data_IF_079113722789
#
_entry.id   IF_079113722789
#
_cell.length_a   1.000
_cell.length_b   1.000
_cell.length_c   1.000
_cell.angle_alpha   90.00
_cell.angle_beta   90.00
_cell.angle_gamma   90.00
#
_symmetry.space_group_name_H-M   'P 1'
#
loop_
_entity.id
_entity.type
_entity.pdbx_description
1 polymer ?
#
# COMPACT_ATOMS: atom_id res chain seq x y z
N UNK A 1 28.96 20.36 22.47
CA UNK A 1 28.83 19.12 22.73
C UNK A 1 28.35 18.68 21.57
N UNK A 2 28.56 17.55 21.07
CA UNK A 2 28.75 16.55 20.10
C UNK A 2 27.09 16.09 20.15
N UNK A 3 26.18 15.76 19.72
CA UNK A 3 24.77 15.28 19.87
C UNK A 3 25.41 14.09 19.55
N UNK A 4 25.38 12.91 20.37
CA UNK A 4 25.03 11.39 20.11
C UNK A 4 24.63 10.77 19.06
N UNK A 5 24.31 10.72 17.65
CA UNK A 5 23.81 10.09 16.89
C UNK A 5 23.85 8.92 16.81
N UNK A 6 22.17 7.85 17.20
CA UNK A 6 22.02 7.12 16.98
C UNK A 6 21.57 6.26 15.75
N UNK A 7 21.80 4.82 15.82
CA UNK A 7 21.67 4.41 14.48
C UNK A 7 20.13 4.71 13.49
N UNK A 8 18.98 5.01 14.90
CA UNK A 8 17.67 5.22 14.74
C UNK A 8 17.51 6.82 13.72
N UNK A 9 18.38 7.65 13.87
CA UNK A 9 18.36 8.65 13.33
C UNK A 9 18.77 8.55 11.54
N UNK A 10 18.91 7.94 11.04
CA UNK A 10 19.33 7.01 9.95
C UNK A 10 18.10 6.29 8.83
N UNK A 11 16.91 5.83 10.23
CA UNK A 11 15.96 4.85 9.53
C UNK A 11 14.72 5.95 9.22
N UNK A 12 14.21 5.83 7.90
CA UNK A 12 13.26 7.15 7.39
C UNK A 12 12.04 6.58 7.53
N UNK A 13 12.00 4.78 7.48
CA UNK A 13 10.77 4.34 8.14
C UNK A 13 11.03 3.29 8.97
N UNK A 14 9.99 2.60 9.73
CA UNK A 14 10.22 1.77 11.04
C UNK A 14 9.29 0.65 10.67
N UNK A 15 9.71 -0.66 10.64
CA UNK A 15 8.69 -2.05 10.71
C UNK A 15 8.45 -1.62 12.17
N UNK A 16 6.98 -2.36 12.25
CA UNK A 16 6.22 -2.68 13.75
C UNK A 16 7.56 -3.00 14.67
N UNK A 17 8.43 -4.42 14.18
CA UNK A 17 9.30 -4.43 15.00
C UNK A 17 10.58 -3.19 15.46
N UNK A 18 11.45 -2.47 14.33
CA UNK A 18 11.98 -1.64 14.72
C UNK A 18 11.52 -0.16 15.52
N UNK A 19 10.16 -0.40 15.85
CA UNK A 19 9.77 0.96 16.27
C UNK A 19 9.74 0.55 17.81
N UNK A 20 9.50 -0.36 17.78
CA UNK A 20 8.89 -1.30 19.14
C UNK A 20 10.82 -1.33 19.86
N UNK A 21 11.46 -1.49 18.74
CA UNK A 21 13.38 -1.57 19.55
C UNK A 21 13.35 -0.20 20.06
N UNK A 22 12.94 0.84 18.92
CA UNK A 22 13.52 1.95 19.35
C UNK A 22 13.00 2.75 20.23
N UNK A 23 11.32 2.58 20.37
CA UNK A 23 10.82 3.06 21.71
C UNK A 23 11.65 2.41 22.78
N UNK A 24 12.39 1.21 22.78
CA UNK A 24 12.37 0.66 23.90
C UNK A 24 14.55 0.93 24.45
N UNK A 25 14.73 2.07 22.74
CA UNK A 25 16.14 2.41 23.59
C UNK A 25 16.86 1.47 22.63
N UNK A 26 16.63 0.44 22.35
CA UNK A 26 17.83 -0.79 21.71
C UNK A 26 18.17 -0.72 20.28
N UNK A 27 19.02 -1.07 20.07
CA UNK A 27 19.77 -0.87 18.59
C UNK A 27 19.14 -2.03 17.56
N UNK A 28 19.10 -1.48 16.47
CA UNK A 28 18.36 -2.02 15.32
C UNK A 28 18.94 -4.03 15.21
N UNK A 29 20.19 -4.09 15.47
CA UNK A 29 20.72 -5.04 15.49
C UNK A 29 20.28 -6.11 16.73
N UNK A 30 19.62 -5.50 17.68
CA UNK A 30 19.00 -6.27 18.82
C UNK A 30 18.20 -7.44 18.95
N UNK A 31 18.91 -8.79 18.98
CA UNK A 31 17.65 -9.90 18.63
C UNK A 31 17.02 -10.17 20.01
N UNK A 32 16.97 -9.16 21.12
CA UNK A 32 16.02 -8.77 22.40
C UNK A 32 14.52 -8.68 22.21
N UNK A 33 13.88 -9.81 21.11
CA UNK A 33 12.59 -9.61 21.45
C UNK A 33 11.59 -9.41 22.87
N UNK A 34 12.54 -10.20 23.53
CA UNK A 34 11.41 -10.37 24.86
C UNK A 34 10.94 -8.79 25.91
N UNK A 35 12.36 -7.65 25.36
CA UNK A 35 12.64 -6.64 25.79
C UNK A 35 11.05 -5.69 24.74
N UNK A 36 11.01 -6.10 24.06
CA UNK A 36 9.98 -4.72 23.16
C UNK A 36 8.50 -5.20 23.05
N UNK A 37 8.80 -7.21 23.15
CA UNK A 37 7.29 -8.03 23.49
C UNK A 37 6.76 -6.71 23.85
N UNK A 38 6.26 -6.16 25.44
CA UNK A 38 5.13 -5.71 25.73
C UNK A 38 4.79 -4.30 24.78
N UNK A 39 5.69 -3.70 24.28
CA UNK A 39 5.21 -2.35 23.45
C UNK A 39 5.01 -2.77 21.96
N UNK A 40 5.25 -4.02 21.18
CA UNK A 40 4.66 -4.66 20.38
C UNK A 40 3.39 -4.84 20.22
N UNK A 41 3.03 -5.44 21.88
CA UNK A 41 2.07 -5.94 22.07
C UNK A 41 0.38 -5.14 22.46
N UNK A 42 1.28 -3.88 22.37
CA UNK A 42 0.09 -2.79 22.54
C UNK A 42 0.04 -2.19 21.43
N UNK A 43 1.26 -1.78 20.74
CA UNK A 43 1.07 -1.09 19.08
C UNK A 43 -0.09 -2.64 18.21
N UNK A 44 0.56 -3.46 18.30
CA UNK A 44 -0.05 -4.43 17.84
C UNK A 44 -2.62 -4.12 17.77
N UNK A 45 -2.33 -4.50 19.32
CA UNK A 45 -4.10 -4.00 20.04
C UNK A 45 -4.20 -2.52 19.23
N UNK A 46 -3.42 -1.29 19.39
CA UNK A 46 -3.85 -0.05 18.76
C UNK A 46 -4.11 -0.33 17.35
N UNK A 47 -3.26 -1.18 16.67
CA UNK A 47 -3.78 -1.03 15.03
C UNK A 47 -4.87 -1.96 15.06
N UNK A 48 -5.07 -3.46 15.63
CA UNK A 48 -6.20 -4.13 15.49
C UNK A 48 -7.32 -3.44 15.65
N UNK A 49 -7.71 -2.02 16.70
CA UNK A 49 -8.58 -1.63 17.25
C UNK A 49 -9.26 -0.62 15.88
N UNK A 50 -8.00 -0.28 14.97
CA UNK A 50 -8.03 0.90 14.05
C UNK A 50 -8.62 -0.15 12.61
N UNK A 51 -8.07 -1.34 12.80
CA UNK A 51 -8.61 -1.78 11.57
C UNK A 51 -9.80 -2.39 11.59
N UNK A 52 -10.56 -3.01 12.95
CA UNK A 52 -12.09 -2.93 13.06
C UNK A 52 -12.75 -2.02 13.11
N UNK A 53 -12.24 -0.45 13.78
CA UNK A 53 -13.18 0.36 13.67
C UNK A 53 -12.97 1.16 12.07
N UNK A 54 -12.68 0.66 11.17
CA UNK A 54 -12.96 1.25 9.79
C UNK A 54 -13.61 -0.18 9.28
N UNK A 55 -13.26 -1.40 9.35
CA UNK A 55 -13.78 -2.18 9.02
C UNK A 55 -15.53 -2.40 9.69
N UNK A 56 -16.48 -1.79 10.48
CA UNK A 56 -17.44 -1.14 11.05
C UNK A 56 -17.57 -0.32 10.38
N UNK A 57 -17.13 0.84 9.64
CA UNK A 57 -17.61 1.95 9.45
C UNK A 57 -18.34 2.26 8.34
N UNK A 58 -18.56 1.59 7.29
CA UNK A 58 -19.83 1.93 6.42
C UNK A 58 -21.30 1.56 7.20
N UNK A 59 -21.68 0.73 8.23
CA UNK A 59 -22.68 0.46 8.50
C UNK A 59 -23.47 1.62 9.74
N UNK A 60 -22.04 2.08 10.15
CA UNK A 60 -22.58 3.05 11.29
C UNK A 60 -22.74 4.63 10.75
N UNK A 61 -21.80 5.14 9.56
CA UNK A 61 -22.06 6.35 8.44
C UNK A 61 -23.62 6.63 7.63
N UNK A 62 -23.78 5.36 7.30
CA UNK A 62 -25.04 5.51 6.11
C UNK A 62 -26.12 5.26 7.73
N UNK A 63 -26.21 5.24 8.95
CA UNK A 63 -27.57 5.39 9.65
C UNK A 63 -27.49 6.57 10.19
N UNK A 64 -26.21 7.67 10.27
CA UNK A 64 -26.41 8.60 10.79
C UNK A 64 -26.74 10.15 9.57
N UNK A 65 -26.92 9.58 8.47
CA UNK A 65 -27.02 10.82 7.15
C UNK A 65 -28.83 10.24 7.30
N UNK A 66 -29.21 9.05 7.17
CA UNK A 66 -30.82 8.66 7.05
C UNK A 66 -32.08 9.49 8.16
N UNK A 67 -31.04 9.66 9.12
CA UNK A 67 -32.29 10.16 10.70
C UNK A 67 -31.94 11.43 10.70
N UNK A 68 -31.78 12.29 9.63
CA UNK A 68 -30.98 14.07 9.78
C UNK A 68 -32.01 15.17 8.63
N UNK A 69 -32.54 13.66 7.49
CA UNK A 69 -33.83 14.34 6.99
C UNK A 69 -35.40 14.54 7.49
N UNK A 70 -35.58 14.12 8.74
CA UNK A 70 -36.65 13.99 9.14
C UNK A 70 -36.91 14.86 10.37
N UNK A 71 -36.30 15.49 11.03
CA UNK A 71 -36.37 16.51 12.67
C UNK A 71 -35.57 17.33 12.35
N UNK A 72 -35.91 18.79 12.00
CA UNK A 72 -35.46 20.00 12.33
C UNK A 72 -35.30 20.61 14.08
N UNK A 73 -34.08 19.51 14.17
CA UNK A 73 -33.96 19.99 15.38
C UNK A 73 -32.54 20.49 15.44
N UNK A 74 -32.72 21.48 16.31
CA UNK A 74 -30.56 22.37 16.51
C UNK A 74 -29.42 21.43 16.23
N UNK A 75 -28.57 21.26 15.35
CA UNK A 75 -27.66 20.52 15.25
C UNK A 75 -26.94 20.13 16.51
N UNK A 76 -27.44 19.42 17.12
CA UNK A 76 -26.90 17.95 18.14
C UNK A 76 -25.33 17.89 16.88
N UNK A 77 -24.33 18.01 16.50
CA UNK A 77 -23.36 16.98 16.52
C UNK A 77 -23.16 16.45 16.95
N UNK A 78 -23.66 15.14 16.70
CA UNK A 78 -23.11 13.62 17.12
C UNK A 78 -21.80 13.07 16.45
N UNK A 79 -20.63 14.19 16.95
CA UNK A 79 -19.63 13.76 16.28
C UNK A 79 -19.28 12.55 16.76
N UNK A 80 -19.13 11.48 15.90
CA UNK A 80 -18.70 10.18 16.45
C UNK A 80 -16.94 10.29 16.79
N UNK A 81 -17.43 10.12 17.86
CA UNK A 81 -15.75 10.23 18.54
C UNK A 81 -15.04 9.55 18.09
N UNK A 82 -14.21 9.83 17.03
CA UNK A 82 -12.92 8.45 16.42
C UNK A 82 -12.43 8.04 17.86
N UNK A 83 -12.29 6.62 17.84
CA UNK A 83 -11.45 6.39 18.66
C UNK A 83 -10.31 7.11 18.94
N UNK A 84 -9.98 7.47 20.61
CA UNK A 84 -8.93 8.93 20.61
C UNK A 84 -7.16 8.58 19.72
N UNK A 85 -7.62 8.58 18.31
CA UNK A 85 -6.43 8.37 17.36
C UNK A 85 -5.55 6.82 17.88
N UNK A 86 -5.84 6.05 16.84
CA UNK A 86 -5.08 5.14 16.57
C UNK A 86 -3.48 5.50 16.00
N UNK A 87 -2.75 4.89 16.35
CA UNK A 87 -1.41 4.50 15.27
C UNK A 87 -1.73 3.95 13.78
N UNK A 88 -1.95 5.14 12.69
CA UNK A 88 -2.06 4.59 11.35
C UNK A 88 -0.64 4.36 10.92
N UNK A 89 -0.65 3.19 10.12
CA UNK A 89 0.25 3.26 9.70
C UNK A 89 0.59 4.49 8.48
N UNK A 90 1.70 4.62 7.62
CA UNK A 90 1.86 5.53 6.60
C UNK A 90 0.66 5.80 5.57
N UNK A 91 0.51 4.09 5.25
CA UNK A 91 -0.74 4.00 4.27
C UNK A 91 -2.09 4.65 4.80
N UNK A 92 -2.67 3.97 6.39
CA UNK A 92 -3.54 4.18 6.86
C UNK A 92 -3.71 6.01 6.68
N UNK A 93 -2.54 6.76 7.37
CA UNK A 93 -2.77 7.97 7.17
C UNK A 93 -3.51 8.52 6.25
N UNK A 94 -2.50 8.17 4.73
CA UNK A 94 -3.03 8.53 3.52
C UNK A 94 -4.47 7.92 3.19
N UNK A 95 -5.02 6.81 3.42
CA UNK A 95 -6.23 6.36 3.31
C UNK A 95 -7.28 7.57 4.04
N UNK A 96 -6.96 8.05 5.34
CA UNK A 96 -7.66 8.82 6.03
C UNK A 96 -7.34 10.02 5.59
N UNK A 97 -6.68 11.30 5.00
CA UNK A 97 -6.62 11.58 4.11
C UNK A 97 -7.13 11.82 3.07
N UNK A 98 -7.08 10.87 2.02
CA UNK A 98 -7.88 10.37 0.71
C UNK A 98 -9.51 10.37 0.98
N UNK A 99 -9.73 10.11 2.25
CA UNK A 99 -11.36 9.92 2.70
C UNK A 99 -12.03 11.30 3.04
N UNK A 100 -11.11 12.33 3.71
CA UNK A 100 -11.65 13.39 3.83
C UNK A 100 -11.50 14.19 3.19
N UNK A 101 -10.61 14.17 2.31
CA UNK A 101 -10.30 15.09 0.94
C UNK A 101 -11.70 14.71 0.23
N UNK A 102 -12.26 13.60 0.16
CA UNK A 102 -13.12 13.36 -0.64
C UNK A 102 -14.62 14.43 -0.82
N UNK A 103 -15.38 14.75 -1.77
CA UNK A 103 -16.20 15.39 -1.87
C UNK A 103 -17.85 14.81 -2.15
N UNK A 104 -17.81 14.16 -2.11
CA UNK A 104 -18.57 13.06 -2.80
C UNK A 104 -19.04 11.89 -2.19
N UNK A 105 -19.90 11.08 -1.64
CA UNK A 105 -20.24 9.77 -0.61
C UNK A 105 -19.67 8.83 -1.77
N UNK A 106 -19.81 8.41 -2.81
CA UNK A 106 -19.71 8.00 -4.06
C UNK A 106 -18.08 7.71 -3.81
N UNK A 107 -17.50 8.75 -4.17
CA UNK A 107 -16.08 8.76 -4.09
C UNK A 107 -15.38 8.28 -2.57
N UNK A 108 -16.32 8.51 -1.34
CA UNK A 108 -15.61 8.02 -0.44
C UNK A 108 -15.83 6.65 -0.21
N UNK A 109 -16.86 6.17 -0.68
CA UNK A 109 -16.97 4.27 -1.10
C UNK A 109 -16.14 4.12 -1.56
N UNK A 110 -15.59 4.33 -2.96
CA UNK A 110 -14.99 3.89 -4.01
C UNK A 110 -13.82 3.71 -3.48
N UNK A 111 -12.93 5.14 -2.52
CA UNK A 111 -11.92 4.69 -1.47
C UNK A 111 -11.79 3.71 -0.63
N UNK A 112 -12.96 3.85 -0.09
CA UNK A 112 -13.25 3.06 1.50
C UNK A 112 -12.89 1.45 0.80
N UNK A 113 -13.58 1.15 -0.66
CA UNK A 113 -13.51 -0.17 -0.60
C UNK A 113 -12.14 -0.40 -1.12
N UNK A 114 -11.11 0.47 -2.09
CA UNK A 114 -10.13 0.00 -2.49
C UNK A 114 -9.19 -0.30 -1.33
N UNK A 115 -9.29 0.76 -0.39
CA UNK A 115 -8.78 0.73 1.07
C UNK A 115 -8.94 -0.11 2.05
N UNK A 116 -10.18 -1.24 1.94
CA UNK A 116 -10.49 -2.80 2.60
C UNK A 116 -9.80 -3.63 2.03
N UNK A 117 -9.97 -3.38 0.59
CA UNK A 117 -8.93 -4.06 -0.39
C UNK A 117 -7.33 -4.46 0.15
N UNK A 118 -6.99 -3.24 0.67
CA UNK A 118 -5.59 -3.18 0.93
C UNK A 118 -5.24 -3.27 2.49
N UNK A 119 -6.82 -2.92 3.75
CA UNK A 119 -6.44 -2.98 5.04
C UNK A 119 -7.08 -4.91 5.25
N UNK A 120 -7.77 -5.53 4.46
CA UNK A 120 -7.71 -7.06 4.06
C UNK A 120 -6.21 -7.62 4.43
N UNK A 121 -5.32 -7.34 4.45
CA UNK A 121 -3.59 -7.77 5.22
C UNK A 121 -3.93 -7.67 6.39
N UNK A 122 -4.19 -9.03 6.79
CA UNK A 122 -4.06 -9.88 7.97
C UNK A 122 -3.64 -9.14 9.13
N UNK A 123 -4.19 -8.98 10.63
CA UNK A 123 -3.35 -7.99 11.28
C UNK A 123 -2.06 -8.60 11.99
N UNK A 124 -2.18 -10.21 11.52
CA UNK A 124 -0.57 -10.77 11.40
C UNK A 124 0.39 -10.22 10.63
N UNK A 125 0.09 -9.34 9.76
CA UNK A 125 1.26 -8.40 8.58
C UNK A 125 1.52 -6.93 9.71
N UNK A 126 1.19 -6.97 10.47
CA UNK A 126 1.56 -5.54 11.41
C UNK A 126 3.04 -5.70 11.36
N UNK A 127 4.09 -6.39 11.86
CA UNK A 127 5.85 -6.31 11.53
C UNK A 127 6.00 -6.13 10.43
N UNK A 128 5.02 -6.24 9.45
CA UNK A 128 5.70 -5.59 7.70
C UNK A 128 4.87 -4.42 7.56
N UNK A 129 4.19 -3.67 8.03
CA UNK A 129 3.62 -2.33 8.28
C UNK A 129 4.88 -1.56 8.61
N UNK A 130 4.93 -0.18 7.18
CA UNK A 130 5.83 0.90 7.94
C UNK A 130 5.35 2.00 8.35
N UNK A 131 5.95 2.58 9.14
CA UNK A 131 5.51 3.83 10.36
C UNK A 131 6.64 4.64 10.39
N UNK A 132 5.85 6.32 9.79
CA UNK A 132 6.72 7.29 9.94
C UNK A 132 7.09 7.73 11.22
N UNK A 133 8.40 8.57 11.32
CA UNK A 133 8.91 8.81 12.68
C UNK A 133 7.73 10.08 13.21
N UNK A 134 6.95 11.20 12.56
CA UNK A 134 6.24 11.39 12.94
C UNK A 134 4.74 10.67 13.42
N UNK A 135 4.39 9.48 12.96
CA UNK A 135 3.61 8.75 13.41
C UNK A 135 3.43 8.23 14.92
N UNK A 136 4.86 7.57 14.76
CA UNK A 136 5.59 6.80 16.05
C UNK A 136 5.31 7.87 17.24
N UNK A 137 6.02 9.17 17.20
CA UNK A 137 5.93 10.51 18.14
C UNK A 137 4.99 10.55 18.10
N UNK A 138 3.29 10.79 17.83
CA UNK A 138 2.63 11.21 17.81
C UNK A 138 1.53 9.98 18.44
N UNK A 139 2.00 8.71 18.33
CA UNK A 139 1.43 7.54 19.00
C UNK A 139 1.76 7.49 20.84
N UNK A 140 3.01 7.64 20.48
CA UNK A 140 3.74 7.85 22.43
C UNK A 140 3.80 8.66 22.96
N UNK A 141 3.32 9.90 22.30
CA UNK A 141 2.54 10.98 23.42
C UNK A 141 1.32 10.75 23.46
N UNK A 142 0.42 9.55 22.69
CA UNK A 142 -0.64 9.49 23.34
C UNK A 142 -0.98 8.52 24.47
N UNK A 143 -0.03 7.62 23.89
CA UNK A 143 -0.33 6.30 24.80
C UNK A 143 0.46 6.86 26.25
N UNK A 144 1.26 7.84 26.31
CA UNK A 144 1.94 8.56 27.57
C UNK A 144 3.18 7.66 27.62
N UNK A 145 3.75 6.83 26.89
CA UNK A 145 4.96 5.85 26.88
C UNK A 145 6.41 7.03 27.11
N UNK A 146 6.72 6.24 28.10
CA UNK A 146 8.37 7.23 27.93
C UNK A 146 9.22 6.57 26.98
N UNK A 147 9.63 6.89 26.06
CA UNK A 147 11.11 6.42 25.39
C UNK A 147 12.05 7.46 25.59
N UNK A 148 13.00 6.02 24.82
CA UNK A 148 14.16 6.71 24.81
C UNK A 148 14.96 7.17 23.83
N UNK A 149 14.40 6.36 22.54
CA UNK A 149 14.47 7.22 21.53
C UNK A 149 13.64 8.72 21.24
N UNK A 150 14.01 9.69 20.55
CA UNK A 150 13.30 11.64 20.49
C UNK A 150 12.81 11.10 18.94
N UNK A 151 11.64 10.29 18.67
CA UNK A 151 11.03 10.23 16.90
C UNK A 151 10.69 11.92 16.55
N UNK A 152 10.48 12.63 17.48
CA UNK A 152 10.29 13.88 17.26
C UNK A 152 11.47 14.94 16.48
N UNK A 153 12.69 14.17 16.69
CA UNK A 153 14.23 15.23 16.17
C UNK A 153 13.87 14.93 14.54
N UNK A 154 14.32 16.17 14.27
CA UNK A 154 14.39 16.32 12.59
C UNK A 154 15.49 15.44 12.05
N UNK A 155 15.49 15.07 11.06
CA UNK A 155 16.56 14.14 10.41
C UNK A 155 17.60 14.83 10.55
N UNK A 156 18.84 14.25 10.61
CA UNK A 156 20.14 14.94 10.66
C UNK A 156 20.36 15.56 8.82
N UNK A 157 20.30 16.76 9.12
CA UNK A 157 20.01 17.35 7.50
C UNK A 157 21.13 17.15 7.50
N UNK A 158 21.81 15.85 6.40
CA UNK A 158 22.92 15.12 5.47
C UNK A 158 23.19 16.60 4.55
N UNK A 159 23.85 17.78 4.73
CA UNK A 159 24.21 18.69 4.45
C UNK A 159 24.16 18.32 2.67
N UNK A 160 22.79 18.62 2.42
CA UNK A 160 22.38 18.80 0.56
C UNK A 160 23.58 19.52 -0.17
N UNK A 161 24.33 18.57 -0.62
CA UNK A 161 25.50 18.86 -2.03
C UNK A 161 24.51 19.78 -2.79
N UNK A 162 24.32 21.17 -2.71
CA UNK A 162 23.58 21.57 -3.92
C UNK A 162 23.92 20.87 -5.40
N UNK A 163 23.03 20.49 -5.83
CA UNK A 163 23.43 20.26 -7.05
C UNK A 163 22.62 20.79 -7.84
N UNK A 164 23.10 22.29 -8.05
CA UNK A 164 22.30 23.22 -8.96
C UNK A 164 21.60 22.32 -10.14
N UNK A 165 20.48 22.94 -10.93
CA UNK A 165 19.68 22.34 -12.08
C UNK A 165 20.29 23.15 -13.24
N UNK A 166 20.88 22.29 -13.61
CA UNK A 166 21.56 22.33 -14.90
C UNK A 166 20.53 21.94 -15.82
N UNK A 167 20.51 22.81 -16.71
CA UNK A 167 19.32 22.83 -18.01
C UNK A 167 20.16 22.41 -18.98
N UNK A 168 20.10 21.17 -19.43
CA UNK A 168 20.92 20.50 -20.65
C UNK A 168 19.51 20.66 -21.65
N UNK A 169 19.87 21.62 -22.44
CA UNK A 169 19.68 21.66 -24.09
C UNK A 169 18.98 20.38 -24.67
N UNK A 170 18.10 20.33 -25.50
CA UNK A 170 17.70 19.11 -26.40
C UNK A 170 18.16 19.68 -27.33
N UNK A 171 19.38 18.70 -28.30
CA UNK A 171 19.75 18.68 -29.63
C UNK A 171 19.91 17.57 -30.29
N UNK A 172 19.04 16.69 -31.08
CA UNK A 172 19.16 16.14 -32.04
C UNK A 172 20.19 15.14 -32.51
N UNK A 173 19.70 13.67 -32.58
CA UNK A 173 20.24 12.75 -33.39
C UNK A 173 21.55 11.79 -33.42
N UNK A 174 21.56 11.20 -34.19
CA UNK A 174 20.81 10.09 -35.38
C UNK A 174 20.01 8.82 -35.26
N UNK A 175 19.06 8.39 -36.04
CA UNK A 175 18.47 7.47 -36.58
C UNK A 175 19.14 5.98 -36.80
N UNK A 176 18.74 4.95 -35.41
CA UNK A 176 19.21 4.22 -35.58
C UNK A 176 18.09 3.29 -36.00
N UNK A 177 17.76 2.68 -37.48
CA UNK A 177 16.80 1.07 -37.80
C UNK A 177 17.02 0.55 -37.30
N UNK A 178 16.37 -0.30 -36.31
CA UNK A 178 15.80 -1.09 -35.93
C UNK A 178 14.42 -1.65 -36.01
N UNK A 179 14.43 -2.57 -37.91
CA UNK A 179 13.08 -2.83 -38.05
C UNK A 179 13.09 -4.45 -36.73
N UNK A 180 12.36 -4.45 -35.78
CA UNK A 180 12.04 -4.93 -35.07
C UNK A 180 10.40 -5.17 -35.24
N UNK A 181 9.44 -5.42 -35.98
CA UNK A 181 7.87 -6.00 -36.09
C UNK A 181 8.07 -6.95 -34.97
N UNK A 182 7.43 -6.73 -33.81
CA UNK A 182 6.92 -7.73 -32.86
C UNK A 182 5.79 -6.86 -32.11
N UNK A 183 4.44 -6.73 -33.01
CA UNK A 183 3.17 -6.79 -32.49
C UNK A 183 3.02 -7.33 -31.14
N UNK A 184 2.91 -6.56 -29.91
CA UNK A 184 2.55 -7.05 -28.60
C UNK A 184 2.47 -9.07 -28.11
N UNK A 185 3.29 -9.76 -28.31
CA UNK A 185 2.77 -11.46 -27.92
C UNK A 185 2.07 -11.43 -27.42
N UNK A 186 1.07 -12.33 -28.90
CA UNK A 186 -0.16 -12.52 -28.31
C UNK A 186 -0.86 -12.59 -27.23
N UNK A 187 0.04 -13.60 -26.63
CA UNK A 187 0.08 -14.10 -25.09
C UNK A 187 -0.38 -12.69 -23.93
N UNK A 188 0.53 -11.59 -24.21
CA UNK A 188 0.46 -10.65 -23.02
C UNK A 188 -0.52 -9.69 -23.18
N UNK A 189 -0.77 -9.46 -24.78
CA UNK A 189 -1.97 -8.89 -25.50
C UNK A 189 -3.66 -9.20 -24.84
N UNK A 190 -3.17 -10.81 -25.04
CA UNK A 190 -4.64 -11.03 -23.94
C UNK A 190 -5.01 -10.88 -22.70
N UNK A 191 -3.62 -10.83 -21.65
CA UNK A 191 -3.89 -10.78 -20.35
C UNK A 191 -4.10 -9.35 -20.23
N UNK A 192 -3.58 -8.02 -20.94
CA UNK A 192 -3.93 -6.63 -20.75
C UNK A 192 -5.43 -6.18 -21.15
N UNK A 193 -5.85 -6.99 -22.54
CA UNK A 193 -7.24 -6.99 -22.49
C UNK A 193 -8.10 -7.70 -21.66
N UNK A 194 -8.32 -8.83 -20.86
CA UNK A 194 -8.86 -9.63 -19.59
C UNK A 194 -9.13 -8.71 -18.84
N UNK A 195 -7.88 -7.50 -18.39
CA UNK A 195 -7.93 -6.62 -17.36
C UNK A 195 -8.78 -5.12 -17.87
N UNK A 196 -8.37 -5.06 -19.09
CA UNK A 196 -9.75 -4.13 -19.40
C UNK A 196 -11.16 -4.29 -19.33
N UNK A 197 -11.25 -5.49 -19.53
CA UNK A 197 -12.79 -6.05 -19.82
C UNK A 197 -12.98 -6.69 -17.85
N UNK A 198 -12.47 -6.14 -17.08
CA UNK A 198 -12.52 -6.42 -15.83
C UNK A 198 -12.80 -7.92 -15.22
N UNK A 199 -11.80 -8.40 -15.73
CA UNK A 199 -11.42 -9.81 -15.92
C UNK A 199 -9.82 -9.82 -15.01
N UNK A 200 -9.42 -10.68 -13.94
CA UNK A 200 -8.01 -10.95 -13.55
C UNK A 200 -7.63 -12.55 -13.49
N UNK A 201 -6.53 -12.55 -13.57
CA UNK A 201 -6.08 -13.69 -13.07
C UNK A 201 -4.94 -13.83 -11.83
N UNK A 202 -5.13 -14.85 -11.24
CA UNK A 202 -4.66 -15.13 -9.73
C UNK A 202 -3.68 -16.84 -9.75
N UNK A 203 -3.12 -16.88 -9.06
CA UNK A 203 -2.52 -18.06 -9.02
C UNK A 203 -2.52 -18.33 -6.97
N UNK A 204 -3.11 -19.70 -7.42
CA UNK A 204 -3.69 -20.01 -5.92
C UNK A 204 -3.29 -21.99 -6.12
N UNK A 205 -2.34 -22.42 -4.55
CA UNK A 205 -2.34 -23.95 -4.87
C UNK A 205 -1.86 -24.47 -6.11
N UNK A 206 -0.32 -23.71 -6.56
CA UNK A 206 -0.28 -24.29 -7.89
C UNK A 206 -1.07 -23.99 -8.95
N UNK A 207 -2.15 -23.43 -9.13
CA UNK A 207 -3.17 -23.30 -10.26
C UNK A 207 -3.19 -21.84 -10.49
N UNK A 208 -3.04 -21.39 -11.65
CA UNK A 208 -4.02 -20.48 -12.09
C UNK A 208 -5.05 -19.92 -12.53
N UNK A 209 -6.45 -19.33 -12.02
CA UNK A 209 -7.54 -19.05 -12.05
C UNK A 209 -7.55 -17.69 -12.56
N UNK A 210 -8.56 -17.78 -13.69
CA UNK A 210 -9.01 -16.17 -14.70
C UNK A 210 -10.73 -16.28 -14.67
N UNK A 211 -10.46 -15.22 -14.21
CA UNK A 211 -12.09 -14.33 -13.88
C UNK A 211 -12.13 -13.54 -15.47
N UNK A 212 -13.50 -13.65 -15.76
CA UNK A 212 -13.73 -12.79 -16.98
C UNK A 212 -13.19 -13.14 -18.54
N UNK A 213 -12.99 -14.83 -18.48
CA UNK A 213 -12.71 -15.58 -19.89
C UNK A 213 -13.45 -15.47 -20.63
N UNK A 214 -14.92 -15.47 -20.47
CA UNK A 214 -16.11 -15.52 -21.64
C UNK A 214 -15.97 -14.17 -22.45
N UNK A 215 -16.28 -13.11 -21.71
CA UNK A 215 -16.53 -11.54 -22.04
C UNK A 215 -14.88 -11.25 -23.38
N UNK A 216 -13.80 -11.82 -22.79
CA UNK A 216 -12.85 -12.40 -23.62
C UNK A 216 -12.80 -12.99 -24.96
N UNK A 217 -13.18 -14.25 -24.99
CA UNK A 217 -13.66 -14.84 -25.90
C UNK A 217 -14.70 -14.04 -27.05
N UNK A 218 -15.43 -13.89 -26.06
CA UNK A 218 -16.80 -12.67 -27.40
C UNK A 218 -15.80 -11.75 -27.66
N UNK A 219 -15.11 -10.92 -26.99
CA UNK A 219 -14.39 -10.08 -27.81
C UNK A 219 -13.37 -9.98 -28.82
N UNK A 220 -12.63 -11.85 -28.69
CA UNK A 220 -12.18 -11.89 -30.28
C UNK A 220 -12.64 -12.68 -31.48
N UNK A 221 -13.90 -13.47 -30.83
CA UNK A 221 -14.49 -13.91 -31.79
C UNK A 221 -15.09 -13.14 -32.55
N UNK A 222 -15.67 -11.47 -32.17
CA UNK A 222 -16.32 -10.57 -32.57
C UNK A 222 -14.90 -9.54 -33.72
N UNK A 223 -13.50 -10.36 -33.37
CA UNK A 223 -12.90 -9.79 -34.14
C UNK A 223 -12.20 -10.90 -35.43
N UNK A 224 -12.53 -11.32 -35.20
CA UNK A 224 -12.50 -13.04 -36.16
C UNK A 224 -11.20 -13.31 -36.19
N UNK A 225 -10.35 -13.58 -35.15
CA UNK A 225 -9.46 -13.77 -35.16
C UNK A 225 -9.29 -15.23 -35.61
N UNK A 226 -7.92 -16.21 -35.86
CA UNK A 226 -8.00 -17.38 -36.02
C UNK A 226 -7.90 -18.19 -35.34
N UNK A 227 -7.54 -17.86 -33.81
CA UNK A 227 -7.17 -18.41 -32.38
C UNK A 227 -8.05 -17.91 -31.37
N UNK A 228 -9.51 -17.90 -31.48
CA UNK A 228 -10.42 -17.85 -30.48
C UNK A 228 -11.07 -18.65 -29.34
N UNK A 229 -11.11 -19.50 -29.82
CA UNK A 229 -10.92 -21.42 -29.12
C UNK A 229 -10.54 -20.57 -27.46
N UNK A 230 -11.58 -20.99 -27.06
CA UNK A 230 -11.39 -20.62 -25.36
C UNK A 230 -10.29 -21.71 -24.59
N UNK A 231 -9.91 -22.48 -25.07
CA UNK A 231 -8.42 -23.23 -24.89
C UNK A 231 -7.30 -22.79 -25.22
N UNK A 232 -7.16 -22.23 -26.31
CA UNK A 232 -5.73 -21.86 -26.29
C UNK A 232 -5.87 -20.17 -25.67
N UNK A 233 -7.06 -19.39 -25.43
CA UNK A 233 -7.07 -18.22 -24.87
C UNK A 233 -6.51 -18.67 -23.28
N UNK A 234 -6.81 -19.59 -22.69
CA UNK A 234 -6.49 -19.78 -21.22
C UNK A 234 -4.96 -20.23 -21.17
N UNK A 235 -4.49 -21.22 -22.16
CA UNK A 235 -3.39 -21.54 -22.17
C UNK A 235 -2.17 -20.44 -22.48
N UNK A 236 -2.38 -19.31 -23.06
CA UNK A 236 -1.74 -18.24 -23.56
C UNK A 236 -1.90 -17.26 -22.65
N UNK A 237 -3.28 -17.11 -22.00
CA UNK A 237 -2.99 -16.12 -20.73
C UNK A 237 -2.13 -16.86 -18.91
N UNK A 238 -2.40 -18.18 -19.51
CA UNK A 238 -1.79 -18.90 -18.33
C UNK A 238 0.59 -18.55 -18.34
N UNK A 239 0.86 -18.72 -20.16
CA UNK A 239 2.34 -18.30 -20.47
C UNK A 239 2.16 -16.68 -19.52
N UNK A 240 1.55 -16.13 -20.39
CA UNK A 240 1.56 -13.96 -20.02
C UNK A 240 1.70 -14.38 -18.64
N UNK A 241 0.59 -14.54 -17.53
CA UNK A 241 0.64 -14.75 -16.37
C UNK A 241 2.00 -15.64 -15.47
N UNK A 242 2.31 -16.72 -16.51
CA UNK A 242 3.67 -17.08 -15.72
C UNK A 242 4.99 -16.13 -16.11
N UNK A 243 4.96 -15.70 -17.16
CA UNK A 243 5.97 -14.69 -17.27
C UNK A 243 6.24 -13.36 -16.46
N UNK A 244 4.96 -12.94 -16.73
CA UNK A 244 4.77 -11.56 -15.05
C UNK A 244 5.36 -11.95 -14.09
N UNK A 245 4.92 -13.35 -13.52
CA UNK A 245 5.53 -13.88 -12.40
C UNK A 245 6.63 -14.30 -12.42
N UNK A 246 7.62 -14.62 -13.40
CA UNK A 246 9.29 -14.93 -13.40
C UNK A 246 9.66 -13.55 -13.41
N UNK A 247 8.83 -12.45 -14.20
CA UNK A 247 9.82 -11.28 -14.75
C UNK A 247 9.50 -10.49 -12.66
N UNK A 248 8.66 -11.09 -11.97
CA UNK A 248 8.77 -9.98 -10.52
C UNK A 248 10.33 -10.74 -9.96
N UNK A 249 10.28 -12.37 -9.94
CA UNK A 249 11.21 -13.04 -9.15
C UNK A 249 12.61 -12.55 -9.70
N UNK A 250 12.40 -12.57 -10.76
CA UNK A 250 13.88 -11.97 -11.49
C UNK A 250 14.68 -10.96 -10.83
N UNK A 251 13.23 -9.69 -11.48
CA UNK A 251 13.49 -8.26 -10.51
C UNK A 251 13.65 -8.12 -9.24
N UNK A 252 12.81 -9.12 -8.26
CA UNK A 252 13.49 -9.56 -6.83
C UNK A 252 14.90 -9.48 -6.43
N UNK A 253 15.60 -10.25 -7.28
CA UNK A 253 16.78 -10.86 -7.27
C UNK A 253 17.37 -9.64 -7.59
N UNK A 254 17.30 -9.52 -8.69
CA UNK A 254 18.49 -8.15 -8.90
C UNK A 254 18.74 -6.98 -8.43
N UNK A 255 17.71 -6.38 -7.31
CA UNK A 255 17.51 -5.90 -6.39
C UNK A 255 18.83 -5.94 -4.99
N UNK A 256 18.95 -7.24 -5.15
CA UNK A 256 20.24 -7.83 -3.48
C UNK A 256 21.15 -8.45 -4.56
N UNK A 257 21.86 -7.56 -5.65
CA UNK A 257 22.72 -7.66 -6.06
C UNK A 257 23.95 -6.78 -6.12
N UNK A 258 22.89 -5.47 -5.63
CA UNK A 258 24.01 -3.91 -6.03
C UNK A 258 23.51 -3.29 -4.33
N UNK A 259 24.62 -3.96 -3.61
CA UNK A 259 25.14 -2.95 -2.46
C UNK A 259 26.46 -3.34 -2.09
#
# INVERSE_FOLDING_TARGET
MREHLTPWDYVPEFTGQQAALAIVGLPPTDTDAPKAAPVLALMYRDYADVIEWFTEGPVRWEMAAAENELVKSPPVHHRITAPSTPLPSIELQRALASIDAATSDMERSIIHRSWMGWLCTNASDFDRQHFSRAVLARWVQQVGASTQYQFAKPPPQESAKAVAPEAQSIASLPAVVSDSNCAPQDPERRLARLRSLGGHATYKRGEWKFTGITALVKAEKSEERKRSDEKTIRDDLREAAQNELDAKRAGVFDRLGQR
#
